data_IF_488829298211
#
_entry.id   IF_488829298211
#
_cell.length_a   1.000
_cell.length_b   1.000
_cell.length_c   1.000
_cell.angle_alpha   90.00
_cell.angle_beta   90.00
_cell.angle_gamma   90.00
#
_symmetry.space_group_name_H-M   'P 1'
#
loop_
_entity.id
_entity.type
_entity.pdbx_description
1 polymer ?
#
# COMPACT_ATOMS: atom_id res chain seq x y z
N UNK A 1 9.30 -6.15 1.39
CA UNK A 1 9.34 -5.81 3.16
C UNK A 1 8.99 -6.70 3.80
N UNK A 2 7.65 -8.43 3.54
CA UNK A 2 8.19 -9.12 4.41
C UNK A 2 9.14 -10.02 5.12
N UNK A 3 10.30 -10.16 4.16
CA UNK A 3 11.73 -10.71 4.28
C UNK A 3 12.72 -9.52 5.16
N UNK A 4 12.44 -8.45 5.20
CA UNK A 4 13.20 -7.14 5.89
C UNK A 4 12.30 -6.90 7.88
N UNK A 5 11.04 -6.92 7.56
CA UNK A 5 10.06 -7.27 9.06
C UNK A 5 10.52 -8.14 9.87
N UNK A 6 10.47 -9.29 9.01
CA UNK A 6 11.02 -10.49 9.91
C UNK A 6 12.41 -10.85 10.53
N UNK A 7 12.97 -10.33 9.28
CA UNK A 7 14.65 -10.06 10.21
C UNK A 7 14.86 -9.09 11.39
N UNK A 8 13.71 -7.82 11.36
CA UNK A 8 13.47 -7.17 12.56
C UNK A 8 12.56 -7.80 13.54
N UNK A 9 12.15 -9.02 13.19
CA UNK A 9 11.24 -9.60 14.76
C UNK A 9 9.80 -9.25 14.29
N UNK A 10 9.43 -8.58 13.52
CA UNK A 10 7.96 -8.38 13.71
C UNK A 10 7.34 -8.87 12.50
N UNK A 11 6.37 -9.77 13.65
CA UNK A 11 5.43 -10.89 13.09
C UNK A 11 4.11 -10.30 12.36
N UNK A 12 3.40 -9.48 12.84
CA UNK A 12 1.97 -8.89 12.68
C UNK A 12 2.03 -7.55 12.34
N UNK A 13 1.90 -7.02 11.19
CA UNK A 13 1.50 -5.82 11.17
C UNK A 13 0.35 -5.53 10.14
N UNK A 14 -0.35 -4.59 10.78
CA UNK A 14 -1.73 -4.19 9.95
C UNK A 14 -1.43 -3.27 8.30
N UNK A 15 -2.02 -4.01 7.29
CA UNK A 15 -1.76 -3.48 6.26
C UNK A 15 -2.71 -3.09 5.16
N UNK A 16 -3.21 -2.28 4.52
CA UNK A 16 -4.15 -1.92 3.30
C UNK A 16 -3.93 -2.34 2.17
N UNK A 17 -4.27 -3.50 1.39
CA UNK A 17 -3.87 -3.94 0.15
C UNK A 17 -5.13 -3.72 -0.70
N UNK A 18 -4.77 -4.14 -2.40
CA UNK A 18 -5.98 -4.96 -3.10
C UNK A 18 -5.74 -6.00 -3.34
N UNK A 19 -6.93 -6.85 -2.87
CA UNK A 19 -6.85 -8.13 -4.02
C UNK A 19 -6.79 -8.25 -5.23
N UNK A 20 -7.08 -7.36 -6.33
CA UNK A 20 -7.27 -7.48 -7.30
C UNK A 20 -5.41 -8.20 -8.23
N UNK A 21 -5.46 -8.48 -8.41
CA UNK A 21 -4.27 -8.95 -9.48
C UNK A 21 -3.62 -8.22 -10.44
N UNK A 22 -2.34 -8.25 -10.34
CA UNK A 22 -1.31 -7.16 -10.77
C UNK A 22 -1.63 -6.86 -12.51
N UNK A 23 -2.44 -5.98 -13.25
CA UNK A 23 -2.45 -5.93 -14.77
C UNK A 23 -1.07 -5.62 -15.45
N UNK A 24 -0.63 -7.25 -16.59
CA UNK A 24 0.31 -6.85 -16.66
C UNK A 24 0.59 -5.61 -17.39
N UNK A 25 1.82 -5.38 -17.29
CA UNK A 25 2.49 -3.88 -18.27
C UNK A 25 2.52 -4.59 -19.48
N UNK A 26 0.97 -3.45 -20.26
CA UNK A 26 1.36 -3.20 -21.94
C UNK A 26 2.43 -2.08 -21.95
N UNK A 27 3.89 -2.52 -22.66
CA UNK A 27 4.62 -1.39 -23.32
C UNK A 27 4.13 -0.87 -24.59
N UNK A 28 3.67 -0.15 -24.59
CA UNK A 28 2.90 0.53 -26.44
C UNK A 28 3.96 0.87 -26.99
N UNK A 29 5.41 2.12 -25.91
CA UNK A 29 6.45 2.04 -26.49
C UNK A 29 7.47 2.00 -26.08
N UNK A 30 8.82 1.78 -27.08
CA UNK A 30 10.63 1.66 -26.17
C UNK A 30 10.44 2.31 -25.38
N UNK A 31 10.84 2.48 -24.24
CA UNK A 31 10.95 3.32 -23.42
C UNK A 31 12.44 4.22 -23.50
N UNK A 32 12.23 5.63 -23.65
CA UNK A 32 13.45 6.62 -23.97
C UNK A 32 14.56 5.81 -22.70
N UNK A 33 15.92 5.76 -22.81
CA UNK A 33 16.90 5.28 -22.00
C UNK A 33 16.59 6.08 -20.45
N UNK A 34 16.58 4.89 -19.85
CA UNK A 34 16.62 5.70 -18.65
C UNK A 34 15.19 5.86 -17.31
N UNK A 35 14.10 5.17 -18.36
CA UNK A 35 12.73 5.49 -17.52
C UNK A 35 12.21 4.16 -18.22
N UNK A 36 11.06 4.00 -17.25
CA UNK A 36 9.75 2.94 -17.29
C UNK A 36 9.15 3.58 -18.44
N UNK A 37 8.47 3.27 -19.09
CA UNK A 37 7.02 4.03 -20.07
C UNK A 37 5.96 3.44 -19.69
N UNK A 38 5.59 2.72 -18.83
CA UNK A 38 4.13 2.25 -18.23
C UNK A 38 3.94 2.55 -16.79
N UNK A 39 3.11 3.54 -16.42
CA UNK A 39 3.18 4.02 -14.99
C UNK A 39 2.50 2.33 -14.31
N UNK A 40 2.67 2.52 -13.24
CA UNK A 40 2.61 1.14 -12.25
C UNK A 40 1.12 0.83 -12.00
N UNK A 41 0.30 2.06 -11.86
CA UNK A 41 -0.96 2.40 -11.16
C UNK A 41 -1.99 3.35 -12.09
N UNK A 42 -2.98 2.92 -11.95
CA UNK A 42 -3.57 4.08 -12.16
C UNK A 42 -3.58 5.45 -11.05
N UNK A 43 -3.74 7.00 -11.30
CA UNK A 43 -2.96 8.09 -10.83
C UNK A 43 -4.32 8.06 -9.65
N UNK A 44 -5.72 7.92 -9.18
CA UNK A 44 -6.24 7.96 -8.50
C UNK A 44 -5.88 6.69 -7.55
N UNK A 45 -5.56 5.26 -7.84
CA UNK A 45 -5.27 4.43 -6.98
C UNK A 45 -4.28 4.85 -5.50
N UNK A 46 -3.29 5.67 -5.60
CA UNK A 46 -1.99 5.75 -3.96
C UNK A 46 -3.51 6.63 -3.54
N UNK A 47 -4.37 7.53 -4.01
CA UNK A 47 -4.72 8.38 -3.02
C UNK A 47 -5.57 7.50 -2.62
N UNK A 48 -6.41 6.72 -2.85
CA UNK A 48 -7.38 5.92 -2.54
C UNK A 48 -6.90 5.35 -1.61
N UNK A 49 -5.65 4.19 -1.36
CA UNK A 49 -5.36 3.42 -0.62
C UNK A 49 -4.80 4.19 0.91
N UNK A 50 -4.55 5.92 0.45
CA UNK A 50 -4.13 6.73 1.94
C UNK A 50 -5.25 6.72 2.37
N UNK A 51 -6.88 6.86 1.89
CA UNK A 51 -7.50 7.73 2.23
C UNK A 51 -8.58 6.09 3.21
N UNK A 52 -8.32 5.19 2.32
CA UNK A 52 -8.49 3.69 3.38
C UNK A 52 -7.44 3.19 4.90
N UNK A 53 -6.48 3.78 4.44
CA UNK A 53 -5.07 3.89 5.44
C UNK A 53 -5.94 4.71 6.50
N UNK A 54 -5.64 5.86 6.64
CA UNK A 54 -6.43 6.80 7.21
C UNK A 54 -7.78 6.41 8.29
N UNK A 55 -8.31 6.14 7.54
CA UNK A 55 -9.92 5.27 7.72
C UNK A 55 -9.62 4.46 8.80
N UNK A 56 -9.12 3.32 8.45
CA UNK A 56 -8.81 1.89 9.36
C UNK A 56 -7.83 2.82 10.24
N UNK A 57 -6.74 3.58 10.29
CA UNK A 57 -6.39 4.46 11.50
C UNK A 57 -7.40 4.62 12.67
N UNK A 58 -8.16 5.85 12.42
CA UNK A 58 -8.86 6.71 12.98
C UNK A 58 -10.44 5.07 13.74
N UNK A 59 -10.32 4.18 12.91
CA UNK A 59 -11.31 3.52 13.12
C UNK A 59 -11.10 2.59 14.63
N UNK A 60 -9.40 2.37 14.30
CA UNK A 60 -8.96 1.73 15.85
C UNK A 60 -8.86 2.20 16.53
N UNK A 61 -8.22 3.48 16.78
CA UNK A 61 -8.21 4.92 18.03
C UNK A 61 -9.52 4.77 18.67
N UNK A 62 -11.12 4.61 18.02
CA UNK A 62 -11.99 4.91 18.18
C UNK A 62 -12.34 3.47 18.96
N UNK A 63 -11.99 2.70 18.47
CA UNK A 63 -12.35 1.16 19.23
C UNK A 63 -11.30 0.56 20.64
N UNK A 64 -10.04 1.47 20.53
CA UNK A 64 -9.26 1.20 21.96
C UNK A 64 -10.13 2.00 23.02
N UNK A 65 -10.65 0.82 24.31
CA UNK A 65 -10.88 1.98 25.08
C UNK A 65 -9.70 2.82 26.16
N UNK A 66 -10.61 3.95 26.49
CA UNK A 66 -9.43 5.09 26.97
C UNK A 66 -8.59 4.36 27.81
N UNK A 67 -7.58 4.14 27.99
CA UNK A 67 -6.39 3.85 29.20
C UNK A 67 -6.39 5.27 29.53
N UNK A 68 -7.35 5.42 31.04
CA UNK A 68 -6.97 6.68 31.58
C UNK A 68 -5.42 5.94 32.61
N UNK A 69 -4.94 7.07 32.50
CA UNK A 69 -3.34 6.65 32.73
C UNK A 69 -3.66 8.18 34.16
#
# INVERSE_FOLDING_TARGET
MRKELRNRGIRRLQVVFSPEEPAPATQLETPPPGRRSVPASNPWVPATAGLLLGSAVVRQLLAEPEVQS
#
